data_IF_088212796386
#
_entry.id   IF_088212796386
#
_cell.length_a   1.000
_cell.length_b   1.000
_cell.length_c   1.000
_cell.angle_alpha   90.00
_cell.angle_beta   90.00
_cell.angle_gamma   90.00
#
_symmetry.space_group_name_H-M   'P 1'
#
loop_
_entity.id
_entity.type
_entity.pdbx_description
1 polymer ?
#
# COMPACT_ATOMS: atom_id res chain seq x y z
N UNK A 1 -2.93 4.61 -2.47
CA UNK A 1 -1.95 4.39 -1.05
C UNK A 1 -2.39 3.48 0.05
N UNK A 2 -3.48 3.97 1.24
CA UNK A 2 -3.78 3.02 2.14
C UNK A 2 -4.22 1.91 1.71
N UNK A 3 -5.19 1.71 0.67
CA UNK A 3 -5.98 0.53 0.02
C UNK A 3 -5.08 -0.21 -0.36
N UNK A 4 -3.79 -0.03 -1.08
CA UNK A 4 -3.10 -1.13 -1.52
C UNK A 4 -2.08 -1.61 0.16
N UNK A 5 -1.58 -0.84 0.93
CA UNK A 5 -1.37 -1.60 2.09
C UNK A 5 -2.28 -2.19 2.47
N UNK A 6 -3.44 -1.42 2.43
CA UNK A 6 -4.42 -2.89 3.46
C UNK A 6 -4.67 -4.11 2.67
N UNK A 7 -4.54 -4.38 0.77
CA UNK A 7 -3.77 -5.28 0.51
C UNK A 7 -2.92 -6.03 0.97
N UNK A 8 -2.12 -5.34 1.19
CA UNK A 8 -0.77 -6.35 1.56
C UNK A 8 -1.48 -7.05 2.97
N UNK A 9 -1.73 -6.00 4.31
CA UNK A 9 -2.57 -7.11 5.09
C UNK A 9 -3.31 -8.07 4.95
N UNK A 10 -4.55 -7.39 4.31
CA UNK A 10 -5.43 -8.76 3.75
C UNK A 10 -4.49 -9.82 3.47
N UNK A 11 -3.70 -10.16 2.13
CA UNK A 11 -2.90 -11.23 1.86
C UNK A 11 -2.16 -11.52 2.80
N UNK A 12 -1.35 -10.87 3.86
CA UNK A 12 -1.00 -11.26 4.64
C UNK A 12 -1.67 -12.24 5.89
N UNK A 13 -2.67 -11.72 6.48
CA UNK A 13 -3.63 -12.14 7.31
C UNK A 13 -4.57 -13.16 6.59
N UNK A 14 -4.89 -13.41 5.38
CA UNK A 14 -5.13 -14.63 4.52
C UNK A 14 -4.28 -15.50 4.48
N UNK A 15 -3.02 -15.70 4.39
CA UNK A 15 -1.68 -16.75 3.99
C UNK A 15 -1.85 -16.96 5.83
N UNK A 16 -1.88 -16.46 6.85
CA UNK A 16 -1.81 -16.88 8.36
C UNK A 16 -2.81 -17.48 8.57
N UNK A 17 -4.35 -17.08 7.77
CA UNK A 17 -5.44 -17.90 8.48
C UNK A 17 -5.04 -19.75 7.64
N UNK A 18 -4.58 -19.57 6.97
CA UNK A 18 -4.29 -20.89 6.72
C UNK A 18 -3.70 -21.81 6.89
N UNK A 19 -2.62 -21.37 7.80
CA UNK A 19 -1.38 -21.61 8.78
C UNK A 19 -2.19 -22.43 9.93
N UNK A 20 -2.73 -21.19 10.62
CA UNK A 20 -3.35 -21.71 11.56
C UNK A 20 -4.55 -21.83 12.12
N UNK A 21 -5.79 -22.36 11.32
CA UNK A 21 -6.73 -22.75 11.63
C UNK A 21 -6.90 -23.10 13.60
N UNK A 22 -8.04 -21.39 13.77
CA UNK A 22 -8.54 -21.56 15.32
C UNK A 22 -7.87 -20.20 15.64
N UNK A 23 -6.49 -19.91 15.71
CA UNK A 23 -5.75 -19.27 16.82
C UNK A 23 -5.41 -17.68 15.89
N UNK A 24 -6.15 -17.37 14.77
CA UNK A 24 -6.02 -16.21 13.84
C UNK A 24 -6.06 -15.02 14.95
N UNK A 25 -7.56 -15.22 15.18
CA UNK A 25 -8.34 -13.80 16.01
C UNK A 25 -7.12 -12.92 16.94
N UNK A 26 -6.61 -14.08 17.78
CA UNK A 26 -6.07 -13.69 18.65
C UNK A 26 -4.80 -13.10 18.81
N UNK A 27 -4.16 -13.20 17.44
CA UNK A 27 -2.78 -13.02 17.21
C UNK A 27 -3.28 -11.80 15.89
N UNK A 28 -4.30 -11.32 15.30
CA UNK A 28 -4.63 -10.14 14.67
C UNK A 28 -4.78 -8.79 15.69
N UNK A 29 -5.80 -9.10 16.11
CA UNK A 29 -6.18 -8.35 17.73
C UNK A 29 -4.86 -7.91 18.52
N UNK A 30 -4.08 -8.69 18.87
CA UNK A 30 -3.26 -7.99 19.62
C UNK A 30 -1.76 -7.45 18.14
N UNK A 31 -2.36 -7.37 17.37
CA UNK A 31 -1.37 -6.53 16.37
C UNK A 31 -2.20 -5.59 15.60
N UNK A 32 -3.69 -5.41 15.80
CA UNK A 32 -4.15 -4.40 14.85
C UNK A 32 -3.80 -3.10 14.96
N UNK A 33 -3.29 -2.55 15.97
CA UNK A 33 -2.98 -1.27 15.98
C UNK A 33 -1.70 -1.03 15.62
N UNK A 34 -1.31 -1.88 14.88
CA UNK A 34 0.57 -1.91 14.53
C UNK A 34 -0.12 -1.94 12.85
N UNK A 35 -1.26 -2.53 12.64
CA UNK A 35 -1.85 -2.91 10.87
C UNK A 35 -1.87 -1.06 10.86
N UNK A 36 -2.74 -0.72 11.70
CA UNK A 36 -3.31 0.71 11.09
C UNK A 36 -2.69 0.82 11.38
N UNK A 37 -1.22 1.31 12.03
CA UNK A 37 -0.19 2.29 12.30
C UNK A 37 0.19 2.85 10.61
N UNK A 38 1.18 1.50 10.43
CA UNK A 38 1.61 1.06 8.98
C UNK A 38 0.61 1.57 7.45
N UNK A 39 -0.64 1.27 8.07
CA UNK A 39 -1.30 1.38 6.69
C UNK A 39 -2.27 2.99 6.48
N UNK A 40 -1.66 4.04 7.43
CA UNK A 40 -2.25 5.36 7.50
C UNK A 40 -0.83 5.81 7.40
N UNK A 41 0.37 5.84 7.82
CA UNK A 41 1.21 6.28 7.97
C UNK A 41 2.02 6.08 6.60
N UNK A 42 2.32 5.24 5.97
CA UNK A 42 3.02 4.93 4.69
C UNK A 42 2.35 5.99 4.10
N UNK A 43 1.08 5.58 3.66
CA UNK A 43 0.52 6.68 2.40
C UNK A 43 0.54 8.21 3.25
N UNK A 44 0.44 8.51 4.14
CA UNK A 44 0.55 9.84 4.66
C UNK A 44 1.94 10.30 4.42
N UNK A 45 3.17 9.46 4.58
CA UNK A 45 4.25 10.42 4.44
C UNK A 45 4.64 10.21 3.13
N UNK A 46 4.24 9.63 2.13
CA UNK A 46 4.23 9.66 0.98
C UNK A 46 3.35 10.60 -0.05
N UNK A 47 2.27 11.16 0.78
CA UNK A 47 1.58 12.59 0.08
C UNK A 47 2.23 13.77 0.97
N UNK A 48 2.69 13.76 1.89
CA UNK A 48 3.51 14.35 2.81
C UNK A 48 4.75 15.30 1.42
N UNK A 49 5.40 14.08 1.30
CA UNK A 49 6.40 14.29 0.51
C UNK A 49 6.56 14.60 -0.96
N UNK A 50 4.96 14.74 -1.58
CA UNK A 50 4.55 14.49 -2.97
C UNK A 50 4.73 16.19 -2.47
N UNK A 51 3.91 16.78 -1.30
CA UNK A 51 3.32 18.26 -1.38
C UNK A 51 4.61 18.45 -1.30
N UNK A 52 5.96 18.45 -0.40
CA UNK A 52 6.75 19.03 -0.19
C UNK A 52 7.65 19.04 -1.36
N UNK A 53 8.15 18.08 -2.52
CA UNK A 53 8.38 18.23 -3.66
C UNK A 53 7.43 18.94 -4.43
N UNK A 54 6.64 19.78 -4.40
CA UNK A 54 5.64 20.76 -4.86
C UNK A 54 5.54 19.98 -6.21
N UNK A 55 5.44 18.35 -6.68
CA UNK A 55 5.04 17.86 -8.02
C UNK A 55 3.71 17.60 -7.99
N UNK A 56 2.69 18.27 -7.73
CA UNK A 56 1.50 18.45 -7.75
C UNK A 56 0.79 19.44 -8.92
N UNK A 57 0.71 18.34 -10.18
CA UNK A 57 0.04 18.63 -11.26
C UNK A 57 -1.28 18.71 -11.60
N UNK A 58 -1.79 19.87 -12.39
CA UNK A 58 -3.20 20.20 -12.54
C UNK A 58 -3.85 19.56 -13.72
N UNK A 59 -4.29 18.75 -13.87
CA UNK A 59 -4.69 18.29 -15.68
C UNK A 59 -6.18 18.96 -15.84
N UNK A 60 -6.15 19.46 -16.81
CA UNK A 60 -7.90 19.88 -17.54
C UNK A 60 -8.61 19.04 -17.95
N UNK A 61 -8.15 17.60 -18.51
CA UNK A 61 -8.80 16.40 -19.47
C UNK A 61 -9.73 15.70 -18.08
N UNK A 62 -8.67 15.49 -17.19
CA UNK A 62 -9.49 14.54 -16.17
C UNK A 62 -9.55 15.59 -15.03
N UNK A 63 -9.78 16.69 -15.14
CA UNK A 63 -10.34 17.70 -13.96
C UNK A 63 -9.56 16.83 -12.66
N UNK A 64 -8.32 16.59 -12.05
CA UNK A 64 -8.21 16.52 -11.40
C UNK A 64 -6.64 17.03 -10.86
N UNK A 65 -6.08 16.95 -9.95
CA UNK A 65 -4.84 17.08 -9.76
C UNK A 65 -3.76 16.09 -8.99
N UNK A 66 -3.12 15.67 -9.82
CA UNK A 66 -2.62 14.41 -9.56
C UNK A 66 -0.54 14.92 -9.82
N UNK A 67 -0.19 13.43 -8.77
CA UNK A 67 1.81 13.90 -8.86
C UNK A 67 2.33 13.25 -10.53
N UNK A 68 3.16 14.09 -11.10
CA UNK A 68 4.09 14.32 -11.69
C UNK A 68 2.95 13.98 -13.66
N UNK A 69 2.10 14.80 -13.72
CA UNK A 69 1.85 15.06 -14.62
C UNK A 69 3.15 15.53 -16.17
N UNK A 70 3.93 16.87 -15.56
CA UNK A 70 4.89 16.94 -16.09
C UNK A 70 5.90 16.08 -16.08
N UNK A 71 6.53 16.04 -14.97
CA UNK A 71 7.42 15.18 -14.40
C UNK A 71 7.01 13.71 -13.99
N UNK A 72 7.32 12.71 -14.59
CA UNK A 72 6.96 11.17 -15.15
C UNK A 72 8.10 10.64 -14.37
N UNK A 73 9.23 11.16 -13.54
CA UNK A 73 10.47 10.74 -12.90
C UNK A 73 9.88 10.36 -11.60
N UNK A 74 9.04 11.58 -11.19
CA UNK A 74 8.70 11.66 -9.81
C UNK A 74 7.12 10.85 -9.77
N UNK A 75 6.35 10.56 -11.26
CA UNK A 75 5.01 9.79 -11.05
C UNK A 75 5.65 8.41 -11.07
N UNK A 76 6.62 8.24 -11.69
CA UNK A 76 7.29 6.64 -11.29
C UNK A 76 7.60 6.41 -10.27
N UNK A 77 8.51 7.39 -9.68
CA UNK A 77 8.96 6.64 -8.19
C UNK A 77 7.63 6.65 -6.97
N UNK A 78 7.04 7.88 -6.94
CA UNK A 78 5.83 7.98 -6.09
C UNK A 78 4.96 7.14 -6.29
N UNK A 79 4.70 6.77 -7.63
CA UNK A 79 2.96 5.66 -7.65
C UNK A 79 3.41 4.58 -8.65
N UNK A 80 4.33 3.99 -9.09
CA UNK A 80 4.88 2.95 -10.08
C UNK A 80 5.69 2.20 -8.92
N UNK A 81 6.26 2.88 -7.86
CA UNK A 81 7.25 2.06 -7.15
C UNK A 81 6.43 1.55 -5.82
N UNK A 82 5.69 2.46 -5.31
CA UNK A 82 4.73 1.78 -4.20
C UNK A 82 4.12 0.64 -4.92
N UNK A 83 3.28 0.68 -6.10
CA UNK A 83 2.19 -0.10 -6.58
C UNK A 83 2.95 -1.06 -7.02
N UNK A 84 4.52 -1.38 -7.43
CA UNK A 84 5.10 -2.83 -7.64
C UNK A 84 5.73 -3.44 -6.40
N UNK A 85 5.93 -2.65 -5.36
CA UNK A 85 6.36 -3.06 -3.72
C UNK A 85 4.91 -4.00 -3.41
N UNK A 86 4.09 -3.18 -3.57
CA UNK A 86 2.89 -3.67 -3.19
C UNK A 86 2.43 -5.00 -3.72
N UNK A 87 2.33 -5.26 -5.36
CA UNK A 87 2.51 -5.85 -6.08
C UNK A 87 3.13 -7.21 -5.64
N UNK A 88 4.37 -7.04 -5.50
CA UNK A 88 5.15 -8.04 -5.18
C UNK A 88 5.37 -9.00 -4.06
N UNK A 89 4.93 -8.05 -2.87
CA UNK A 89 4.91 -8.59 -1.30
C UNK A 89 3.62 -9.21 -1.19
N UNK A 90 2.54 -8.80 -1.87
CA UNK A 90 0.93 -9.40 -1.49
C UNK A 90 0.65 -10.69 -2.73
N UNK A 91 1.94 -10.98 -3.88
CA UNK A 91 1.85 -11.42 -4.50
C UNK A 91 2.72 -12.69 -4.20
N UNK A 92 3.83 -12.41 -3.53
CA UNK A 92 4.29 -13.11 -2.45
C UNK A 92 3.60 -14.05 -1.47
N UNK A 93 2.64 -13.27 -1.24
CA UNK A 93 1.92 -14.10 0.10
C UNK A 93 0.87 -15.12 -0.37
N UNK A 94 0.26 -14.35 -1.45
CA UNK A 94 -0.60 -15.36 -2.16
C UNK A 94 0.00 -16.80 -2.86
N UNK A 95 1.33 -16.77 -3.20
CA UNK A 95 1.78 -17.74 -4.18
C UNK A 95 2.28 -18.75 -2.92
N UNK A 96 2.94 -18.32 -1.96
CA UNK A 96 2.67 -18.94 -1.14
C UNK A 96 2.03 -19.93 -0.09
N UNK A 97 1.06 -19.00 0.03
CA UNK A 97 -0.45 -19.87 0.54
C UNK A 97 -1.39 -20.91 -0.61
N UNK A 98 -0.67 -20.88 -1.88
CA UNK A 98 -1.39 -22.16 -2.85
C UNK A 98 -0.36 -23.14 -2.81
N UNK A 99 0.86 -23.11 -2.68
CA UNK A 99 1.58 -24.30 -2.72
C UNK A 99 1.90 -24.79 -1.45
#
# INVERSE_FOLDING_TARGET
MAAMVWFVILTYAWHMSFQALGKIQDRIDKKGSYFHLIAWCLPLVLTVTIMALGEIDGNSVTGICFVGYTNHAVRASFLLGPVLIVLLVGGYFLCRDVQ
#
